data_IF_148933509929
#
_entry.id   IF_148933509929
#
_cell.length_a   1.000
_cell.length_b   1.000
_cell.length_c   1.000
_cell.angle_alpha   90.00
_cell.angle_beta   90.00
_cell.angle_gamma   90.00
#
_symmetry.space_group_name_H-M   'P 1'
#
loop_
_entity.id
_entity.type
_entity.pdbx_description
1 polymer ?
#
# COMPACT_ATOMS: atom_id res chain seq x y z
N UNK A 1 8.85 -11.93 -18.42
CA UNK A 1 8.99 -10.76 -17.25
C UNK A 1 7.34 -10.56 -17.06
N UNK A 2 6.55 -10.73 -15.75
CA UNK A 2 5.47 -10.51 -15.68
C UNK A 2 4.94 -9.19 -15.71
N UNK A 3 4.37 -8.40 -15.92
CA UNK A 3 4.01 -7.08 -15.66
C UNK A 3 3.52 -6.37 -14.38
N UNK A 4 4.23 -5.83 -14.20
CA UNK A 4 4.42 -5.06 -12.68
C UNK A 4 2.86 -4.66 -12.23
N UNK A 5 2.56 -5.46 -11.16
CA UNK A 5 1.14 -5.66 -10.87
C UNK A 5 0.09 -4.27 -9.43
N UNK A 6 1.38 -3.92 -9.22
CA UNK A 6 1.79 -2.53 -7.83
C UNK A 6 2.82 -2.03 -8.20
N UNK A 7 2.60 -0.48 -7.76
CA UNK A 7 3.56 0.62 -7.75
C UNK A 7 3.31 1.69 -7.02
N UNK A 8 4.19 2.27 -5.51
CA UNK A 8 3.86 2.42 -4.42
C UNK A 8 5.26 3.39 -4.64
N UNK A 9 4.70 4.75 -4.45
CA UNK A 9 6.11 5.84 -4.39
C UNK A 9 5.51 6.78 -2.19
N UNK A 10 6.62 6.72 -2.44
CA UNK A 10 6.60 7.87 -0.60
C UNK A 10 7.66 8.96 -0.71
N UNK A 11 6.80 10.30 -1.00
CA UNK A 11 7.45 11.44 -1.39
C UNK A 11 7.32 12.58 0.12
N UNK A 12 9.00 12.42 0.06
CA UNK A 12 8.65 13.51 0.94
C UNK A 12 9.76 15.27 1.20
N UNK A 13 9.42 16.43 1.11
CA UNK A 13 9.74 17.89 0.62
C UNK A 13 10.83 17.45 -0.49
N UNK A 14 9.36 16.69 -1.37
CA UNK A 14 9.47 16.66 -2.80
C UNK A 14 10.64 16.09 -3.72
N UNK A 15 11.36 15.34 -2.39
CA UNK A 15 12.02 13.89 -2.30
C UNK A 15 11.19 12.59 -2.52
N UNK A 16 11.87 11.53 -3.62
CA UNK A 16 11.42 10.50 -3.53
C UNK A 16 12.13 9.51 -2.39
N UNK A 17 11.43 9.07 -1.34
CA UNK A 17 11.85 8.50 -0.22
C UNK A 17 11.69 7.11 -0.29
N UNK A 18 10.81 6.69 -1.01
CA UNK A 18 10.60 5.01 -1.46
C UNK A 18 9.82 4.97 -2.54
N UNK A 19 10.30 3.44 -3.16
CA UNK A 19 9.65 3.10 -4.35
C UNK A 19 9.51 2.04 -4.70
N UNK A 20 8.46 1.06 -4.19
CA UNK A 20 8.07 -0.30 -4.25
C UNK A 20 7.60 -0.18 -5.84
N UNK A 21 7.68 -1.29 -6.69
CA UNK A 21 7.08 -1.83 -8.28
C UNK A 21 7.42 -3.65 -8.04
N UNK A 22 6.01 -3.94 -7.55
CA UNK A 22 5.85 -5.32 -7.35
C UNK A 22 5.04 -6.26 -8.67
N UNK A 23 5.54 -7.45 -8.90
CA UNK A 23 5.24 -8.08 -9.97
C UNK A 23 4.07 -9.10 -9.20
N UNK A 24 4.46 -9.12 -7.49
CA UNK A 24 3.18 -10.17 -6.74
C UNK A 24 2.95 -9.43 -5.49
N UNK A 25 2.04 -8.37 -5.51
CA UNK A 25 1.58 -7.33 -4.70
C UNK A 25 1.13 -7.88 -3.32
N UNK A 26 0.03 -9.15 -3.75
CA UNK A 26 -0.05 -10.81 -2.53
C UNK A 26 0.80 -11.36 -1.68
N UNK A 27 1.93 -11.51 -2.49
CA UNK A 27 2.70 -11.98 -1.56
C UNK A 27 4.11 -11.00 -0.81
N UNK A 28 3.87 -9.74 -1.19
CA UNK A 28 4.72 -8.91 -0.56
C UNK A 28 4.42 -8.71 1.09
N UNK A 29 5.61 -8.32 1.93
CA UNK A 29 5.03 -8.31 3.36
C UNK A 29 4.42 -6.79 3.02
N UNK A 30 4.75 -6.03 2.87
CA UNK A 30 4.15 -4.66 2.50
C UNK A 30 2.46 -4.40 2.42
N UNK A 31 1.92 -4.95 1.34
CA UNK A 31 1.09 -4.81 0.50
C UNK A 31 0.13 -5.75 0.81
N UNK A 32 0.68 -7.25 1.23
CA UNK A 32 -0.34 -8.06 1.51
C UNK A 32 -1.16 -7.91 3.34
N UNK A 33 -0.15 -7.06 3.90
CA UNK A 33 -1.58 -6.70 5.27
C UNK A 33 -2.40 -5.75 4.77
N UNK A 34 -2.11 -4.70 4.35
CA UNK A 34 -2.71 -3.54 3.41
C UNK A 34 -4.02 -4.58 2.80
N UNK A 35 -3.78 -5.05 1.48
CA UNK A 35 -4.86 -5.46 0.55
C UNK A 35 -5.81 -6.53 1.52
N UNK A 36 -5.08 -7.45 2.54
CA UNK A 36 -5.91 -8.17 3.34
C UNK A 36 -6.46 -7.47 4.48
N UNK A 37 -6.28 -6.18 4.89
CA UNK A 37 -7.33 -5.33 5.72
C UNK A 37 -8.34 -5.04 5.21
N UNK A 38 -8.17 -4.07 3.60
CA UNK A 38 -8.96 -3.46 2.36
C UNK A 38 -10.00 -5.02 1.85
N UNK A 39 -9.76 -5.82 1.88
CA UNK A 39 -10.79 -6.29 0.83
C UNK A 39 -10.45 -8.33 1.51
N UNK A 40 -10.29 -8.18 2.68
CA UNK A 40 -10.26 -10.11 3.36
C UNK A 40 -9.63 -10.63 2.35
N UNK A 41 -8.13 -10.48 1.50
CA UNK A 41 -7.74 -11.48 0.66
C UNK A 41 -7.28 -12.57 0.84
N UNK A 42 -7.75 -13.61 0.34
CA UNK A 42 -7.49 -14.91 0.23
C UNK A 42 -6.42 -15.24 0.02
N UNK A 43 -5.89 -16.38 0.45
CA UNK A 43 -4.43 -17.22 -0.17
C UNK A 43 -4.65 -17.37 -1.13
N UNK A 44 -5.17 -17.42 -2.44
CA UNK A 44 -5.62 -16.74 -3.64
C UNK A 44 -5.08 -15.18 -4.32
N UNK A 45 -4.99 -14.78 -3.54
CA UNK A 45 -4.96 -13.39 -4.14
C UNK A 45 -6.02 -12.74 -4.99
N UNK A 46 -7.44 -13.45 -5.09
CA UNK A 46 -8.69 -13.29 -5.24
C UNK A 46 -9.55 -12.23 -5.10
N UNK A 47 -9.56 -10.90 -5.62
CA UNK A 47 -10.92 -9.70 -5.30
C UNK A 47 -11.81 -9.97 -6.11
N UNK A 48 -13.22 -10.42 -5.18
CA UNK A 48 -14.40 -10.37 -6.13
C UNK A 48 -15.13 -9.23 -6.25
N UNK A 49 -15.79 -8.84 -7.29
CA UNK A 49 -16.46 -8.02 -7.84
C UNK A 49 -17.81 -7.14 -6.47
N UNK A 50 -17.35 -6.33 -5.62
CA UNK A 50 -18.64 -6.35 -4.33
C UNK A 50 -18.29 -4.58 -3.83
N UNK A 51 -19.11 -5.06 -2.77
CA UNK A 51 -19.15 -3.76 -2.04
C UNK A 51 -18.59 -4.17 -0.91
N UNK A 52 -16.89 -2.93 -0.71
CA UNK A 52 -16.15 -3.77 0.85
C UNK A 52 -16.27 -2.69 1.65
N UNK A 53 -16.70 -2.47 2.60
CA UNK A 53 -16.23 -1.59 3.92
C UNK A 53 -15.05 -1.99 4.77
N UNK A 54 -13.82 -1.12 4.81
CA UNK A 54 -12.81 -1.52 5.30
C UNK A 54 -11.77 -0.56 6.31
N UNK A 55 -11.58 -1.20 7.17
CA UNK A 55 -10.84 0.02 8.36
C UNK A 55 -9.34 -0.04 8.39
N UNK A 56 -8.51 0.96 8.15
CA UNK A 56 -6.81 0.51 8.47
C UNK A 56 -6.41 1.58 8.95
N UNK A 57 -5.58 0.64 10.27
CA UNK A 57 -4.83 1.30 10.82
C UNK A 57 -3.35 1.75 10.58
N UNK A 58 -3.11 2.99 10.38
CA UNK A 58 -1.66 3.43 9.57
C UNK A 58 -0.58 3.20 10.23
N UNK A 59 -0.70 3.47 11.36
CA UNK A 59 -0.14 3.39 12.70
C UNK A 59 0.82 1.76 12.62
N UNK A 60 -0.33 1.15 13.00
CA UNK A 60 -0.14 -0.48 13.19
C UNK A 60 1.13 -0.79 12.00
N UNK A 61 0.49 -0.48 10.39
CA UNK A 61 0.91 -0.76 9.51
C UNK A 61 2.33 -0.49 9.16
N UNK A 62 2.83 0.91 9.67
CA UNK A 62 4.05 1.75 9.24
C UNK A 62 4.97 0.89 10.19
N UNK A 63 4.16 1.10 11.74
CA UNK A 63 5.35 -0.14 12.63
C UNK A 63 5.75 -1.52 12.33
N UNK A 64 4.62 -1.91 12.17
CA UNK A 64 5.07 -3.44 11.04
C UNK A 64 6.05 -3.67 10.21
N UNK A 65 5.68 -2.72 9.07
CA UNK A 65 7.10 -2.63 7.92
C UNK A 65 8.20 -1.45 8.11
N UNK A 66 8.04 -0.47 9.01
CA UNK A 66 9.94 0.25 9.33
C UNK A 66 10.06 -0.16 10.70
N UNK A 67 9.65 -1.37 11.31
CA UNK A 67 10.42 -2.06 12.51
C UNK A 67 10.46 -0.89 13.52
N UNK A 68 9.87 0.25 13.43
CA UNK A 68 10.15 1.46 14.57
C UNK A 68 10.87 2.14 14.13
N UNK A 69 11.26 2.49 13.05
CA UNK A 69 12.03 2.93 12.56
C UNK A 69 10.95 4.24 11.86
N UNK A 70 11.03 5.73 12.78
CA UNK A 70 10.03 6.70 12.77
C UNK A 70 10.35 7.54 11.56
N UNK A 71 8.97 7.12 10.71
CA UNK A 71 8.93 8.33 9.59
C UNK A 71 8.44 9.72 10.10
N UNK A 72 8.86 10.48 10.88
CA UNK A 72 8.41 12.00 11.04
C UNK A 72 8.62 12.50 10.07
N UNK A 73 7.14 13.34 10.01
CA UNK A 73 6.93 14.81 9.06
C UNK A 73 5.68 14.36 7.71
N UNK A 74 5.75 15.20 6.79
CA UNK A 74 4.65 15.43 5.88
C UNK A 74 5.01 14.17 4.81
N UNK A 75 4.02 13.55 4.53
CA UNK A 75 4.44 12.47 3.55
C UNK A 75 3.46 12.43 2.31
N UNK A 76 3.77 11.90 1.26
CA UNK A 76 2.80 11.89 -0.07
C UNK A 76 2.61 10.39 -0.43
N UNK A 77 1.98 9.37 -0.33
CA UNK A 77 1.89 8.18 -0.72
C UNK A 77 1.53 8.06 -2.06
N UNK A 78 1.68 7.76 -3.10
CA UNK A 78 0.93 7.77 -4.61
C UNK A 78 1.06 6.40 -4.45
N UNK A 79 0.04 5.70 -4.98
CA UNK A 79 -0.07 4.19 -4.84
C UNK A 79 -1.02 3.82 -6.34
N UNK A 80 -0.54 2.76 -7.07
CA UNK A 80 -1.41 2.19 -8.25
C UNK A 80 -1.37 0.37 -8.33
N UNK A 81 -2.47 -0.11 -8.41
CA UNK A 81 -2.76 -1.76 -7.80
C UNK A 81 -3.41 -2.04 -9.45
N UNK A 82 -2.73 -2.94 -10.30
CA UNK A 82 -3.42 -3.24 -11.53
C UNK A 82 -4.03 -4.71 -11.26
N UNK A 83 -5.23 -5.05 -11.51
CA UNK A 83 -5.75 -6.32 -11.68
C UNK A 83 -5.08 -6.85 -13.06
N UNK A 84 -6.02 -8.08 -13.32
CA UNK A 84 -5.65 -9.23 -14.74
C UNK A 84 -6.08 -8.12 -16.13
N UNK A 85 -7.72 -7.42 -15.48
CA UNK A 85 -8.49 -6.54 -16.65
C UNK A 85 -8.24 -5.05 -16.50
N UNK A 86 -8.58 -4.69 -15.30
CA UNK A 86 -7.94 -3.18 -15.28
C UNK A 86 -7.50 -2.78 -13.78
N UNK A 87 -7.55 -1.19 -14.15
CA UNK A 87 -6.62 -0.96 -13.10
C UNK A 87 -7.77 -0.86 -11.55
N UNK A 88 -7.12 -1.91 -10.51
CA UNK A 88 -7.75 -2.05 -9.04
C UNK A 88 -8.11 -1.06 -8.47
N UNK A 89 -6.71 -0.29 -8.36
CA UNK A 89 -7.28 1.06 -6.88
C UNK A 89 -6.23 2.11 -8.24
N UNK A 90 -6.16 3.11 -7.64
CA UNK A 90 -5.06 4.28 -7.89
C UNK A 90 -5.27 5.74 -6.53
N UNK A 91 -4.59 5.32 -5.85
CA UNK A 91 -4.82 6.43 -4.64
C UNK A 91 -3.93 7.63 -4.45
N UNK A 92 -4.02 8.58 -3.88
CA UNK A 92 -2.97 9.29 -3.44
C UNK A 92 -3.16 9.66 -1.79
N UNK A 93 -2.27 9.16 -1.44
CA UNK A 93 -2.54 10.24 0.18
C UNK A 93 -1.71 11.03 0.69
N UNK A 94 -1.91 11.76 1.39
CA UNK A 94 -1.05 12.85 2.57
C UNK A 94 -1.28 12.68 3.82
N UNK A 95 0.12 12.36 4.54
CA UNK A 95 -0.29 11.95 6.08
C UNK A 95 0.83 12.91 6.57
N UNK A 96 0.67 13.52 7.63
CA UNK A 96 1.59 13.97 8.48
C UNK A 96 1.77 13.14 9.72
N UNK A 97 2.77 12.23 9.94
CA UNK A 97 3.40 11.66 11.38
C UNK A 97 3.91 12.55 11.87
N UNK A 98 3.54 12.21 13.17
CA UNK A 98 4.05 12.60 14.64
C UNK A 98 4.29 12.18 15.37
N UNK A 99 5.41 12.52 16.88
CA UNK A 99 5.78 12.33 18.09
C UNK A 99 4.10 12.31 18.70
N UNK A 100 2.87 11.54 19.10
CA UNK A 100 2.09 11.65 19.69
C UNK A 100 2.79 11.81 21.29
#
# INVERSE_FOLDING_TARGET
MSPNKAKVFAISNGNEMMRLQLSKPCENLFVNPILTNLVNLTKNCIVKKGHYKFSLNYEEILRAYYGGLHLYGLYTFKSILYGDQCNFSCTIIEVQISRT
#
